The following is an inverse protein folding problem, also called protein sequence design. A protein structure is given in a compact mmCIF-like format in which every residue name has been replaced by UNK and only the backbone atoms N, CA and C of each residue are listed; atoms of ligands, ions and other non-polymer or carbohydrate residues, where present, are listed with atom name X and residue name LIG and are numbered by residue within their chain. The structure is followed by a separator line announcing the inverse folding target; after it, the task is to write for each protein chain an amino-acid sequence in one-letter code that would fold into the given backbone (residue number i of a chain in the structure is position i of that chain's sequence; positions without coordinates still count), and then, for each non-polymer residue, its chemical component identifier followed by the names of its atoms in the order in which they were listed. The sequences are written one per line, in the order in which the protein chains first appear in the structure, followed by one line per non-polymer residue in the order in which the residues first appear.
data_IF_926128528076
#
_entry.id   IF_926128528076
#
_cell.length_a   1.000
_cell.length_b   1.000
_cell.length_c   1.000
_cell.angle_alpha   90.00
_cell.angle_beta   90.00
_cell.angle_gamma   90.00
#
_symmetry.space_group_name_H-M   'P 1'
#
loop_
_entity.id
_entity.type
_entity.pdbx_description
1 polymer ?
#
# COMPACT_ATOMS: atom_id res chain seq x y z
N UNK A 1 12.36 47.93 68.52
CA UNK A 1 12.92 48.18 67.18
C UNK A 1 12.00 48.69 65.67
N UNK A 2 12.07 50.03 65.82
CA UNK A 2 10.85 50.46 65.00
C UNK A 2 11.32 49.54 63.37
N UNK A 3 10.18 49.49 62.17
CA UNK A 3 9.40 50.14 61.70
C UNK A 3 8.00 49.79 61.55
N UNK A 4 6.34 51.06 61.67
CA UNK A 4 5.96 52.12 60.78
C UNK A 4 4.88 51.46 59.91
N UNK A 5 4.03 51.69 59.80
CA UNK A 5 3.06 52.51 59.36
C UNK A 5 3.06 51.98 57.00
N UNK A 6 1.65 51.04 56.71
CA UNK A 6 1.23 51.81 56.04
C UNK A 6 -0.85 51.29 56.34
N UNK A 7 -1.84 52.01 55.95
CA UNK A 7 -3.11 51.52 56.57
C UNK A 7 -3.54 51.11 54.89
N UNK A 8 -4.95 50.54 55.32
CA UNK A 8 -5.86 49.35 54.13
C UNK A 8 -6.82 50.19 52.90
N UNK A 9 -7.52 49.16 52.27
CA UNK A 9 -8.41 49.37 51.72
C UNK A 9 -8.78 49.41 50.65
N UNK A 10 -9.34 49.51 49.63
CA UNK A 10 -10.20 49.43 48.72
C UNK A 10 -10.41 48.43 47.25
N UNK A 11 -11.33 47.56 47.67
CA UNK A 11 -11.96 46.58 46.64
C UNK A 11 -11.85 47.34 45.23
N UNK A 12 -11.86 46.25 44.27
CA UNK A 12 -11.93 47.18 42.70
C UNK A 12 -12.23 45.81 42.09
N UNK A 13 -13.35 45.60 41.63
CA UNK A 13 -13.53 44.28 40.56
C UNK A 13 -12.72 44.36 39.50
N UNK A 14 -13.23 43.54 38.54
CA UNK A 14 -12.73 43.53 37.08
C UNK A 14 -11.28 43.65 36.36
N UNK A 15 -10.81 42.47 35.79
CA UNK A 15 -9.85 42.66 34.37
C UNK A 15 -10.05 40.98 34.55
N UNK A 16 -10.78 40.33 33.78
CA UNK A 16 -10.24 39.45 32.80
C UNK A 16 -9.57 39.97 31.39
N UNK A 17 -8.42 39.10 31.16
CA UNK A 17 -7.48 39.27 30.47
C UNK A 17 -8.51 38.94 28.78
N UNK A 18 -8.04 40.14 28.22
CA UNK A 18 -8.74 40.39 26.59
C UNK A 18 -7.78 39.53 25.42
N UNK A 19 -8.55 38.73 24.78
CA UNK A 19 -8.18 38.03 23.47
C UNK A 19 -7.29 38.89 22.73
N UNK A 20 -6.19 38.94 22.02
CA UNK A 20 -5.36 39.18 20.70
C UNK A 20 -6.26 38.84 19.71
N UNK A 21 -7.16 40.06 19.15
CA UNK A 21 -7.36 39.53 17.85
C UNK A 21 -6.84 39.70 16.77
N UNK A 22 -6.17 38.64 15.63
CA UNK A 22 -5.89 38.88 14.66
C UNK A 22 -6.60 39.42 13.63
N UNK A 23 -6.15 40.76 13.37
CA UNK A 23 -6.74 41.03 11.99
C UNK A 23 -6.78 40.64 10.69
N UNK A 24 -7.57 39.95 9.85
CA UNK A 24 -7.78 39.43 8.69
C UNK A 24 -7.10 40.70 8.08
N UNK A 25 -5.91 40.72 7.24
CA UNK A 25 -6.24 41.29 5.83
C UNK A 25 -6.71 40.98 4.91
N UNK A 26 -7.24 42.41 4.64
CA UNK A 26 -7.77 42.93 3.45
C UNK A 26 -7.18 42.24 2.53
N UNK A 27 -7.69 41.42 1.48
CA UNK A 27 -6.78 41.35 0.01
C UNK A 27 -7.45 42.15 -0.95
N UNK A 28 -6.39 43.20 -0.89
CA UNK A 28 -6.03 44.07 -2.05
C UNK A 28 -6.15 43.56 -3.60
N UNK A 29 -7.03 43.45 -3.96
CA UNK A 29 -7.11 43.46 -5.15
C UNK A 29 -6.11 45.13 -5.90
N UNK A 30 -5.46 44.32 -6.31
CA UNK A 30 -4.60 45.49 -7.32
C UNK A 30 -5.63 46.42 -7.92
N UNK A 31 -5.54 47.75 -8.26
CA UNK A 31 -6.28 48.50 -9.05
C UNK A 31 -6.13 48.00 -10.55
N UNK A 32 -6.80 47.69 -11.30
CA UNK A 32 -6.82 47.98 -12.51
C UNK A 32 -6.15 49.11 -13.22
N UNK A 33 -4.60 48.63 -13.70
CA UNK A 33 -4.30 49.38 -14.33
C UNK A 33 -4.56 49.30 -15.86
N UNK A 34 -5.24 50.11 -16.17
CA UNK A 34 -5.52 49.86 -18.05
C UNK A 34 -4.26 49.36 -18.61
N UNK A 35 -4.02 48.37 -18.94
CA UNK A 35 -2.49 48.69 -19.90
C UNK A 35 -2.33 46.72 -20.37
N UNK A 36 -2.50 46.84 -21.66
CA UNK A 36 -2.62 45.56 -22.47
C UNK A 36 -1.80 44.33 -22.38
N UNK A 37 -1.35 43.72 -20.80
CA UNK A 37 -0.58 43.14 -20.71
C UNK A 37 -1.48 42.23 -19.45
N UNK A 38 -2.22 42.53 -19.55
CA UNK A 38 -3.03 41.57 -18.13
C UNK A 38 -3.49 39.94 -18.43
N UNK A 39 -4.23 40.52 -19.75
CA UNK A 39 -4.60 39.03 -20.45
C UNK A 39 -3.57 38.32 -20.35
N UNK A 40 -2.54 38.64 -21.14
CA UNK A 40 -0.73 37.92 -21.70
C UNK A 40 -0.58 37.22 -20.37
N UNK A 41 -0.12 37.55 -19.22
CA UNK A 41 0.10 36.64 -18.04
C UNK A 41 -0.98 35.63 -17.60
N UNK A 42 -2.32 36.12 -17.60
CA UNK A 42 -3.20 35.15 -17.03
C UNK A 42 -2.93 33.90 -18.51
N UNK A 43 -3.14 34.35 -19.55
CA UNK A 43 -3.17 33.33 -20.49
C UNK A 43 -1.49 32.23 -20.20
N UNK A 44 -0.68 33.27 -20.17
CA UNK A 44 0.66 32.08 -19.97
C UNK A 44 0.26 31.50 -18.80
N UNK A 45 -0.07 31.82 -17.96
CA UNK A 45 -0.07 30.79 -16.33
C UNK A 45 -1.07 30.38 -16.66
N UNK A 46 -2.09 30.18 -17.35
CA UNK A 46 -3.06 29.14 -17.10
C UNK A 46 -2.81 28.24 -18.33
N UNK A 47 -1.87 28.45 -20.02
CA UNK A 47 -0.92 27.87 -20.32
C UNK A 47 -0.20 26.54 -19.90
N UNK A 48 1.11 27.00 -19.07
CA UNK A 48 1.45 26.82 -18.27
C UNK A 48 0.94 25.28 -17.14
N UNK A 49 -0.34 25.93 -16.40
CA UNK A 49 -1.24 25.16 -16.15
C UNK A 49 -1.67 24.18 -16.85
N UNK A 50 -2.08 23.84 -17.76
CA UNK A 50 -2.96 23.37 -19.06
C UNK A 50 -1.62 22.68 -19.25
N UNK A 51 -0.39 22.71 -19.73
CA UNK A 51 0.92 22.21 -19.99
C UNK A 51 0.91 20.76 -19.18
N UNK A 52 1.07 21.81 -17.64
CA UNK A 52 1.42 20.95 -16.72
C UNK A 52 0.56 19.53 -16.27
N UNK A 53 -0.92 20.03 -16.75
CA UNK A 53 -1.93 19.22 -16.44
C UNK A 53 -1.79 17.93 -17.21
N UNK A 54 -1.54 18.37 -18.90
CA UNK A 54 -1.10 17.23 -20.06
C UNK A 54 0.28 16.69 -19.81
N UNK A 55 0.94 17.34 -19.55
CA UNK A 55 2.06 16.26 -19.12
C UNK A 55 1.97 15.15 -17.83
N UNK A 56 1.46 15.51 -17.10
CA UNK A 56 0.86 14.45 -15.71
C UNK A 56 0.53 13.54 -16.08
N UNK A 57 -0.98 14.04 -17.39
CA UNK A 57 -1.73 13.23 -17.80
C UNK A 57 -0.97 12.54 -18.89
N UNK A 58 -0.20 12.93 -20.02
CA UNK A 58 0.82 12.01 -20.57
C UNK A 58 1.34 10.96 -20.09
N UNK A 59 2.44 11.70 -18.64
CA UNK A 59 3.13 10.77 -17.62
C UNK A 59 2.40 9.85 -17.07
N UNK A 60 0.77 9.55 -16.76
CA UNK A 60 0.12 8.70 -16.15
C UNK A 60 -0.20 7.61 -17.07
N UNK A 61 -0.58 7.93 -18.30
CA UNK A 61 -0.72 6.76 -19.56
C UNK A 61 0.84 6.29 -19.86
N UNK A 62 1.65 7.41 -19.74
CA UNK A 62 2.67 6.33 -20.13
C UNK A 62 3.23 5.09 -19.58
N UNK A 63 3.12 5.48 -18.00
CA UNK A 63 3.77 4.56 -17.01
C UNK A 63 2.79 3.39 -17.02
N UNK A 64 0.99 4.00 -17.49
CA UNK A 64 0.31 2.35 -17.55
C UNK A 64 0.76 1.77 -19.16
N UNK A 65 1.13 2.32 -19.90
CA UNK A 65 1.32 2.01 -21.08
C UNK A 65 2.42 1.26 -20.60
N UNK A 66 3.38 1.07 -20.52
CA UNK A 66 5.03 0.98 -20.33
C UNK A 66 4.38 -0.53 -19.30
N UNK A 67 3.61 0.32 -18.24
CA UNK A 67 3.42 -1.19 -17.05
C UNK A 67 2.86 -3.12 -18.19
N UNK A 68 1.79 -1.77 -18.73
CA UNK A 68 0.78 -3.15 -19.45
C UNK A 68 2.11 -3.65 -21.00
N UNK A 69 3.14 -2.85 -21.31
CA UNK A 69 4.17 -3.57 -22.27
C UNK A 69 4.59 -4.39 -21.47
N UNK A 70 5.32 -4.13 -20.49
CA UNK A 70 6.55 -4.80 -19.69
C UNK A 70 5.51 -6.40 -19.30
N UNK A 71 4.14 -5.94 -18.27
CA UNK A 71 3.51 -7.12 -18.69
C UNK A 71 3.26 -7.94 -19.68
N UNK A 72 2.78 -7.49 -21.16
CA UNK A 72 2.23 -8.40 -22.35
C UNK A 72 4.13 -8.99 -22.79
N UNK A 73 5.15 -8.01 -22.67
CA UNK A 73 6.59 -8.35 -22.77
C UNK A 73 6.55 -9.98 -22.19
N UNK A 74 6.33 -9.84 -20.57
CA UNK A 74 6.69 -10.89 -20.15
C UNK A 74 5.76 -12.40 -20.43
N UNK A 75 4.81 -11.87 -20.90
CA UNK A 75 4.21 -12.83 -21.35
C UNK A 75 4.32 -13.45 -22.79
N UNK A 76 4.49 -12.42 -23.33
CA UNK A 76 5.04 -12.62 -25.08
C UNK A 76 5.97 -13.67 -24.99
N UNK A 77 7.24 -12.91 -24.30
CA UNK A 77 8.28 -13.92 -24.26
C UNK A 77 8.51 -15.19 -23.98
N UNK A 78 7.38 -15.66 -23.11
CA UNK A 78 7.55 -17.10 -22.84
C UNK A 78 6.13 -17.73 -23.40
N UNK A 79 5.56 -17.04 -24.14
CA UNK A 79 4.15 -17.69 -24.77
C UNK A 79 3.94 -19.30 -25.10
N UNK A 80 4.87 -19.25 -26.02
CA UNK A 80 5.33 -20.81 -26.65
C UNK A 80 4.98 -21.92 -25.64
N UNK A 81 6.45 -21.14 -24.64
CA UNK A 81 6.41 -22.29 -23.67
C UNK A 81 5.02 -22.68 -22.33
N UNK A 82 4.48 -21.09 -22.21
CA UNK A 82 3.50 -21.06 -21.58
C UNK A 82 2.00 -22.07 -22.17
N UNK A 83 2.10 -21.72 -23.55
CA UNK A 83 0.77 -22.62 -24.09
C UNK A 83 1.06 -23.81 -24.30
N UNK A 84 2.25 -24.63 -24.20
CA UNK A 84 3.08 -25.61 -24.36
C UNK A 84 3.23 -26.56 -22.64
N UNK A 85 3.19 -25.26 -21.81
CA UNK A 85 2.79 -26.00 -19.88
C UNK A 85 0.94 -25.98 -19.68
N UNK A 86 0.46 -25.62 -20.13
CA UNK A 86 -0.94 -25.27 -19.78
C UNK A 86 -1.78 -26.40 -20.67
N UNK A 87 -1.01 -26.85 -21.92
CA UNK A 87 -1.51 -27.71 -22.57
C UNK A 87 -0.93 -29.37 -21.44
N UNK A 88 -0.59 -29.55 -20.50
CA UNK A 88 0.07 -30.32 -19.88
C UNK A 88 -0.54 -30.17 -18.69
N UNK A 89 -1.55 -28.81 -18.21
CA UNK A 89 -2.08 -29.11 -16.82
C UNK A 89 -3.31 -29.37 -17.26
N UNK A 90 -4.41 -29.95 -15.96
CA UNK A 90 -6.23 -29.87 -16.40
C UNK A 90 -6.31 -28.45 -16.05
N UNK A 91 -7.16 -28.48 -16.46
CA UNK A 91 -8.18 -26.86 -16.75
C UNK A 91 -8.54 -26.84 -14.83
N UNK A 92 -9.07 -27.51 -14.07
CA UNK A 92 -9.39 -27.73 -12.97
C UNK A 92 -8.50 -27.06 -12.06
N UNK A 93 -6.67 -27.85 -12.24
CA UNK A 93 -5.63 -27.46 -11.42
C UNK A 93 -5.30 -26.02 -11.80
N UNK A 94 -5.48 -25.35 -13.25
CA UNK A 94 -5.07 -24.16 -13.85
C UNK A 94 -6.41 -23.03 -12.77
N UNK A 95 -7.75 -23.35 -12.99
CA UNK A 95 -8.49 -22.69 -12.40
C UNK A 95 -8.71 -23.00 -10.98
N UNK A 96 -8.42 -23.46 -10.08
CA UNK A 96 -8.02 -24.15 -8.62
C UNK A 96 -6.75 -23.07 -8.07
N UNK A 97 -5.61 -23.02 -8.72
CA UNK A 97 -4.29 -22.47 -8.76
C UNK A 97 -4.80 -20.66 -8.80
N UNK A 98 -5.76 -20.23 -9.77
CA UNK A 98 -6.30 -18.95 -10.14
C UNK A 98 -7.13 -18.49 -9.11
N UNK A 99 -7.79 -19.21 -8.87
CA UNK A 99 -8.47 -18.74 -7.36
C UNK A 99 -8.17 -18.62 -6.46
N UNK A 100 -7.10 -19.89 -5.69
CA UNK A 100 -5.76 -19.49 -4.85
C UNK A 100 -5.13 -17.88 -4.77
N UNK A 101 -4.84 -18.07 -5.91
CA UNK A 101 -3.65 -16.46 -6.05
C UNK A 101 -4.32 -15.45 -6.50
N UNK A 102 -5.78 -15.63 -6.41
CA UNK A 102 -7.13 -14.00 -6.52
C UNK A 102 -6.99 -14.12 -4.92
N UNK A 103 -7.22 -15.37 -4.34
CA UNK A 103 -7.98 -15.22 -3.44
C UNK A 103 -6.55 -14.96 -1.91
N UNK A 104 -5.34 -15.10 -2.66
CA UNK A 104 -3.89 -14.71 -1.91
C UNK A 104 -3.80 -13.53 -1.68
N UNK A 105 -4.14 -12.64 -3.03
CA UNK A 105 -4.03 -11.04 -3.16
C UNK A 105 -4.80 -10.57 -2.42
N UNK A 106 -6.19 -11.46 -2.62
CA UNK A 106 -7.36 -10.22 -1.33
C UNK A 106 -6.78 -10.66 -0.10
N UNK A 107 -6.42 -11.39 0.55
CA UNK A 107 -5.76 -11.63 1.80
C UNK A 107 -5.03 -11.15 2.34
N UNK A 108 -3.77 -11.16 1.19
CA UNK A 108 -2.72 -9.80 1.84
C UNK A 108 -3.74 -8.01 1.20
N UNK A 109 -4.09 -7.62 0.43
CA UNK A 109 -5.36 -6.46 0.72
C UNK A 109 -5.64 -6.15 1.98
N UNK A 110 -6.54 -7.22 2.29
CA UNK A 110 -6.82 -7.09 4.06
C UNK A 110 -6.09 -6.82 5.08
N UNK A 111 -4.44 -7.65 5.00
CA UNK A 111 -3.58 -7.52 5.70
C UNK A 111 -3.07 -6.12 6.07
N UNK A 112 -3.17 -5.70 4.40
CA UNK A 112 -2.75 -4.01 4.59
C UNK A 112 -3.54 -2.81 5.35
N UNK A 113 -5.19 -3.49 4.77
CA UNK A 113 -6.15 -2.50 4.96
C UNK A 113 -6.13 -2.83 6.93
N UNK A 114 -5.62 -3.87 7.42
CA UNK A 114 -5.34 -3.45 9.36
C UNK A 114 -4.64 -2.80 9.31
N UNK A 115 -3.46 -2.75 9.09
CA UNK A 115 -2.57 -1.45 9.24
C UNK A 115 -2.70 0.02 8.22
N UNK A 116 -3.20 -0.13 7.97
CA UNK A 116 -3.91 1.35 7.63
C UNK A 116 -4.89 1.90 8.75
N UNK A 117 -5.83 0.95 9.10
CA UNK A 117 -7.14 1.49 10.76
C UNK A 117 -6.53 1.19 11.23
N UNK A 118 -5.08 0.62 11.81
CA UNK A 118 -4.07 0.58 13.17
C UNK A 118 -3.77 2.10 12.91
N UNK A 119 -3.03 2.94 12.18
CA UNK A 119 -2.80 4.19 11.85
C UNK A 119 -3.53 5.38 12.10
N UNK A 120 -5.30 4.49 12.06
CA UNK A 120 -5.97 5.46 12.41
C UNK A 120 -6.84 6.29 11.03
N UNK A 121 -6.05 5.31 9.97
CA UNK A 121 -6.89 5.85 8.85
C UNK A 121 -7.85 4.59 8.10
N UNK A 122 -9.00 4.13 8.69
CA UNK A 122 -9.61 3.00 8.39
C UNK A 122 -10.45 3.26 6.80
N UNK A 123 -9.85 2.00 6.04
CA UNK A 123 -10.66 2.67 4.92
C UNK A 123 -12.10 1.49 4.41
N UNK A 124 -13.48 1.59 4.00
CA UNK A 124 -14.12 0.55 3.71
C UNK A 124 -13.31 -0.59 2.46
N UNK A 125 -13.78 -2.08 2.78
CA UNK A 125 -12.84 -2.88 1.68
C UNK A 125 -13.02 -2.36 -0.04
N UNK A 126 -14.01 -2.17 -0.46
CA UNK A 126 -13.91 -1.46 -1.81
C UNK A 126 -13.26 -0.91 -2.22
N UNK A 127 -12.90 0.32 -1.11
CA UNK A 127 -12.08 1.30 -1.75
C UNK A 127 -10.45 0.58 -1.70
N UNK A 128 -10.32 0.12 -0.08
CA UNK A 128 -9.43 -0.75 -0.05
C UNK A 128 -8.22 -1.68 -1.67
N UNK A 129 -9.45 -2.56 -1.71
CA UNK A 129 -9.53 -3.21 -2.77
C UNK A 129 -9.04 -2.64 -4.57
N UNK A 130 -10.15 -1.30 -4.49
CA UNK A 130 -9.84 -0.56 -5.86
C UNK A 130 -8.31 -0.10 -5.46
N UNK A 131 -8.33 0.34 -4.71
CA UNK A 131 -6.54 1.19 -4.33
C UNK A 131 -5.37 -0.03 -4.33
N UNK A 132 -5.12 -0.95 -3.92
CA UNK A 132 -4.61 -2.71 -3.89
C UNK A 132 -4.70 -2.47 -5.40
N UNK A 133 -5.60 -3.20 -5.81
CA UNK A 133 -5.58 -3.40 -7.34
C UNK A 133 -4.80 -2.91 -8.56
N UNK A 134 -5.32 -1.35 -8.42
CA UNK A 134 -4.59 -0.69 -9.13
C UNK A 134 -2.96 -0.63 -9.07
N UNK A 135 -2.67 0.16 -7.62
CA UNK A 135 -1.55 -0.03 -7.14
C UNK A 135 -0.58 -1.29 -7.75
N UNK A 136 -1.36 -1.99 -7.63
CA UNK A 136 -0.03 -4.25 -7.76
C UNK A 136 0.27 -3.49 -9.26
N UNK A 137 -0.36 -2.87 -10.28
CA UNK A 137 0.03 -2.67 -11.61
C UNK A 137 1.50 -1.71 -11.64
N UNK A 138 1.82 -0.92 -10.66
CA UNK A 138 3.24 0.08 -10.69
C UNK A 138 4.34 -0.88 -9.82
N UNK A 139 3.95 -2.35 -9.65
CA UNK A 139 5.02 -2.99 -9.28
C UNK A 139 5.91 -3.76 -10.81
N UNK A 140 5.12 -3.48 -12.02
CA UNK A 140 5.95 -4.03 -13.04
C UNK A 140 6.74 -2.55 -13.88
N UNK A 141 6.66 -1.61 -13.66
CA UNK A 141 7.31 0.01 -13.48
C UNK A 141 8.86 -0.53 -12.96
N UNK A 142 9.73 -0.24 -13.76
CA UNK A 142 11.18 0.03 -13.20
C UNK A 142 11.48 0.81 -11.67
N UNK A 143 11.81 -0.04 -11.08
CA UNK A 143 11.99 0.87 -9.37
C UNK A 143 11.29 0.55 -8.57
N UNK A 144 9.88 -0.07 -8.95
CA UNK A 144 9.41 -0.60 -7.92
C UNK A 144 8.84 0.50 -6.86
N UNK A 145 9.06 1.99 -6.93
CA UNK A 145 8.37 3.31 -6.44
C UNK A 145 7.10 3.59 -6.92
N UNK A 146 6.78 3.28 -7.69
CA UNK A 146 5.62 3.49 -9.16
C UNK A 146 4.09 2.44 -7.85
N UNK A 147 4.46 1.55 -7.33
CA UNK A 147 2.93 1.35 -6.89
C UNK A 147 3.14 1.58 -5.72
N UNK A 148 3.80 2.45 -4.65
CA UNK A 148 4.04 3.03 -3.45
C UNK A 148 3.68 4.81 -3.65
N UNK A 149 3.61 4.82 -5.11
CA UNK A 149 3.22 6.27 -5.03
C UNK A 149 1.85 6.45 -6.08
N UNK A 150 1.24 5.25 -6.55
CA UNK A 150 -0.10 4.94 -7.11
C UNK A 150 -0.67 4.98 -5.98
N UNK A 151 -0.33 3.89 -4.79
CA UNK A 151 -1.34 3.88 -3.34
C UNK A 151 -0.97 4.91 -2.42
N UNK A 152 0.24 5.92 -2.25
CA UNK A 152 -0.11 7.28 -1.68
C UNK A 152 -1.14 8.24 -2.31
N UNK A 153 -1.41 8.46 -3.51
CA UNK A 153 -1.86 9.11 -4.27
C UNK A 153 -3.10 8.90 -4.43
N UNK A 154 -3.77 7.18 -4.38
CA UNK A 154 -5.39 7.15 -4.79
C UNK A 154 -5.92 7.04 -3.08
N UNK A 155 -4.90 6.96 -1.97
CA UNK A 155 -4.78 6.70 -0.21
C UNK A 155 -5.75 8.69 0.20
N UNK A 156 -4.77 9.54 -0.91
CA UNK A 156 -4.81 10.70 -0.72
C UNK A 156 -7.10 11.46 -0.98
N UNK A 157 -7.15 10.72 -1.77
CA UNK A 157 -8.48 10.47 -2.17
C UNK A 157 -9.72 10.12 -1.53
N UNK A 158 -8.76 9.32 -0.68
CA UNK A 158 -9.69 9.14 0.76
C UNK A 158 -9.55 9.82 2.30
N UNK A 159 -8.77 10.89 1.83
CA UNK A 159 -7.99 12.20 2.90
C UNK A 159 -6.92 10.91 4.09
N UNK A 160 -6.33 10.21 3.52
CA UNK A 160 -5.64 9.62 4.28
C UNK A 160 -4.05 10.60 4.19
N UNK A 161 -3.27 11.02 5.34
CA UNK A 161 -1.98 11.16 5.30
C UNK A 161 -1.00 10.29 4.58
N UNK A 162 -0.08 11.07 3.85
CA UNK A 162 0.77 9.93 3.12
C UNK A 162 1.91 9.54 4.10
N UNK A 163 1.91 10.23 5.01
CA UNK A 163 3.20 9.45 5.89
C UNK A 163 2.28 8.08 6.50
N UNK A 164 1.06 8.19 6.75
CA UNK A 164 0.07 6.97 7.31
C UNK A 164 0.39 5.45 6.14
N UNK A 165 0.10 5.97 4.99
CA UNK A 165 -0.09 5.64 3.59
C UNK A 165 1.15 4.30 3.83
N UNK A 166 2.30 5.70 3.29
CA UNK A 166 3.66 5.27 3.76
C UNK A 166 3.87 4.09 4.71
N UNK A 167 3.91 4.13 5.90
CA UNK A 167 3.90 3.56 7.24
C UNK A 167 3.27 2.86 6.90
N UNK A 168 2.04 2.40 6.47
CA UNK A 168 1.19 1.56 6.38
C UNK A 168 1.87 0.21 5.32
N UNK A 169 2.49 0.42 4.42
CA UNK A 169 3.10 -0.31 2.87
C UNK A 169 3.81 -1.02 3.43
N UNK A 170 4.53 -0.29 4.55
CA UNK A 170 6.16 -0.69 4.84
C UNK A 170 6.09 -1.34 5.64
N UNK A 171 4.88 -1.46 6.63
CA UNK A 171 4.67 -2.76 7.90
C UNK A 171 4.10 -3.82 7.22
N UNK A 172 3.10 -3.17 5.58
CA UNK A 172 2.68 -4.77 5.34
C UNK A 172 3.79 -5.66 4.56
N UNK A 173 5.21 -4.64 3.95
CA UNK A 173 6.36 -5.35 3.21
C UNK A 173 7.20 -6.12 3.92
N UNK A 174 7.30 -5.63 5.33
CA UNK A 174 8.51 -5.80 6.42
C UNK A 174 7.25 -7.30 7.21
N UNK A 175 6.10 -7.17 7.04
CA UNK A 175 5.29 -8.29 7.84
C UNK A 175 5.24 -9.45 6.62
N UNK A 176 4.78 -9.09 5.63
CA UNK A 176 4.76 -10.41 4.37
C UNK A 176 6.40 -10.56 4.33
N UNK A 177 7.52 -9.80 3.95
CA UNK A 177 8.85 -10.26 4.32
C UNK A 177 9.28 -11.74 5.27
N UNK A 178 8.37 -11.53 6.63
CA UNK A 178 9.24 -12.20 7.92
C UNK A 178 8.09 -13.23 7.77
N UNK A 179 6.88 -12.99 7.94
CA UNK A 179 6.31 -14.16 7.63
C UNK A 179 6.20 -14.99 6.31
N UNK A 180 6.95 -14.33 5.48
CA UNK A 180 7.52 -15.46 4.34
C UNK A 180 8.73 -16.17 4.20
N UNK A 181 9.30 -15.68 5.04
CA UNK A 181 10.81 -16.24 5.40
C UNK A 181 10.27 -17.62 6.63
N UNK A 182 9.34 -16.81 7.72
CA UNK A 182 8.46 -18.02 8.83
C UNK A 182 7.69 -19.10 7.86
N UNK A 183 7.29 -18.65 7.23
CA UNK A 183 6.23 -20.08 6.61
C UNK A 183 7.72 -20.95 6.10
N UNK A 184 8.73 -20.69 4.75
CA UNK A 184 9.65 -21.08 4.49
C UNK A 184 11.08 -22.24 5.74
N UNK A 185 10.43 -21.09 6.98
CA UNK A 185 11.44 -21.73 7.85
C UNK A 185 10.41 -22.96 8.48
N UNK A 186 9.20 -23.12 8.76
CA UNK A 186 8.29 -23.83 9.29
C UNK A 186 7.83 -25.32 7.89
N UNK A 187 7.82 -24.46 6.78
CA UNK A 187 7.28 -25.76 5.79
C UNK A 187 8.58 -26.17 5.31
N UNK A 188 9.88 -25.72 5.25
CA UNK A 188 11.14 -26.68 4.23
C UNK A 188 11.48 -28.22 5.24
N UNK A 189 11.31 -28.04 6.90
CA UNK A 189 11.42 -29.21 7.30
C UNK A 189 10.15 -30.43 7.62
N UNK A 190 9.24 -30.19 6.55
CA UNK A 190 8.03 -30.74 6.68
C UNK A 190 8.14 -31.50 5.35
N UNK A 191 9.25 -31.18 4.38
CA UNK A 191 9.36 -32.00 2.93
C UNK A 191 9.61 -33.35 3.51
N UNK A 192 10.34 -33.95 4.12
CA UNK A 192 10.49 -35.07 4.20
C UNK A 192 11.21 -35.30 5.96
N UNK A 193 11.42 -36.51 6.39
CA UNK A 193 11.66 -36.93 7.80
C UNK A 193 13.38 -36.85 7.73
N UNK A 194 14.27 -37.00 6.40
CA UNK A 194 15.11 -36.47 6.83
C UNK A 194 15.30 -35.04 6.94
N UNK A 195 14.85 -34.40 5.87
CA UNK A 195 14.94 -33.05 5.89
C UNK A 195 14.47 -32.19 7.21
N UNK A 196 14.02 -33.13 8.12
CA UNK A 196 13.06 -32.42 9.32
C UNK A 196 14.18 -32.75 10.32
N UNK A 197 15.26 -33.86 10.12
CA UNK A 197 16.44 -34.00 10.89
C UNK A 197 17.09 -33.28 10.99
N UNK A 198 17.29 -33.05 9.66
CA UNK A 198 18.54 -31.63 9.13
C UNK A 198 18.18 -30.56 9.43
N UNK A 199 17.06 -30.48 9.29
CA UNK A 199 16.35 -28.47 9.51
C UNK A 199 15.50 -27.96 10.66
N UNK A 200 15.75 -29.13 11.04
CA UNK A 200 14.83 -28.87 12.46
C UNK A 200 14.93 -27.25 13.17
N UNK A 201 16.14 -26.62 13.15
CA UNK A 201 16.39 -25.42 14.04
C UNK A 201 15.73 -23.71 13.08
N UNK A 202 15.44 -24.51 11.86
CA UNK A 202 14.47 -23.56 11.87
C UNK A 202 12.98 -23.46 12.06
N UNK A 203 12.56 -24.54 12.33
CA UNK A 203 11.30 -24.25 13.52
C UNK A 203 11.55 -23.18 14.99
N UNK A 204 12.79 -23.24 15.05
CA UNK A 204 13.22 -21.88 16.53
C UNK A 204 13.12 -21.03 15.59
N UNK A 205 13.95 -20.55 14.40
CA UNK A 205 13.99 -19.38 13.71
C UNK A 205 12.51 -18.92 13.71
N UNK A 206 11.88 -19.26 12.90
CA UNK A 206 10.24 -19.06 12.85
C UNK A 206 9.37 -18.08 13.99
N UNK A 207 9.49 -18.47 14.99
CA UNK A 207 9.11 -17.38 15.88
C UNK A 207 9.74 -16.47 16.30
N UNK A 208 11.42 -16.31 16.07
CA UNK A 208 12.27 -15.08 16.15
C UNK A 208 12.06 -14.20 15.21
N UNK A 209 11.43 -14.79 13.88
CA UNK A 209 11.31 -13.89 12.80
C UNK A 209 9.94 -13.35 13.35
N UNK A 210 8.66 -13.84 13.78
CA UNK A 210 7.40 -13.31 13.89
C UNK A 210 7.69 -12.12 15.20
N UNK A 211 8.68 -12.72 16.33
CA UNK A 211 9.02 -11.83 17.25
C UNK A 211 9.63 -10.33 16.82
N UNK A 212 10.22 -10.45 15.62
CA UNK A 212 10.77 -9.11 15.01
C UNK A 212 9.56 -8.56 14.60
N UNK A 213 8.33 -8.68 14.27
CA UNK A 213 7.15 -8.12 14.03
C UNK A 213 6.63 -7.48 15.00
N UNK A 214 7.22 -7.74 16.96
CA UNK A 214 6.87 -7.03 17.87
C UNK A 214 6.56 -5.43 17.65
N UNK A 215 5.18 -4.72 18.05
CA UNK A 215 5.02 -3.43 17.71
C UNK A 215 6.35 -2.51 18.29
N UNK A 216 6.84 -2.94 19.10
CA UNK A 216 8.40 -2.19 19.43
C UNK A 216 9.72 -2.08 18.64
N UNK A 217 9.58 -2.99 17.87
CA UNK A 217 10.81 -3.47 16.97
C UNK A 217 10.26 -2.66 15.49
N UNK A 218 9.00 -2.90 15.22
CA UNK A 218 8.33 -2.43 14.07
C UNK A 218 8.63 -0.90 14.13
N UNK A 219 7.76 -0.29 15.48
CA UNK A 219 7.66 1.30 15.40
C UNK A 219 9.63 1.99 15.68
N UNK A 220 10.45 1.22 16.47
CA UNK A 220 11.64 1.90 16.24
C UNK A 220 11.96 1.63 14.54
N UNK A 221 12.01 0.60 14.03
CA UNK A 221 12.58 0.71 12.32
C UNK A 221 11.70 1.66 11.72
N UNK A 222 10.08 1.87 11.98
CA UNK A 222 9.71 2.96 10.98
C UNK A 222 9.79 4.19 11.52
N UNK A 223 10.16 4.65 12.76
CA UNK A 223 10.87 5.73 13.18
C UNK A 223 12.08 6.14 12.57
N UNK A 224 13.27 5.32 13.00
CA UNK A 224 14.05 5.62 12.15
C UNK A 224 14.06 5.81 10.76
N UNK A 225 13.75 5.03 10.11
CA UNK A 225 13.24 5.28 8.52
C UNK A 225 12.94 6.58 7.96
N UNK A 226 11.70 6.81 8.77
CA UNK A 226 10.74 8.33 8.94
C UNK A 226 12.23 9.57 9.25
N UNK A 227 12.98 9.61 10.44
CA UNK A 227 14.16 10.05 10.62
C UNK A 227 14.87 10.86 9.14
N UNK A 228 15.37 8.90 8.63
CA UNK A 228 16.35 9.04 7.91
C UNK A 228 15.77 9.83 5.94
N UNK A 229 14.72 9.47 6.36
CA UNK A 229 13.53 10.53 5.31
C UNK A 229 13.12 12.32 5.66
N UNK A 230 13.83 12.26 6.88
CA UNK A 230 13.54 13.26 7.25
C UNK A 230 12.01 14.01 7.20
N UNK A 231 10.71 12.79 7.68
CA UNK A 231 9.82 13.02 8.13
C UNK A 231 8.89 12.91 9.38
N UNK A 232 8.11 13.56 9.54
CA UNK A 232 7.54 13.21 11.27
C UNK A 232 7.57 11.87 11.71
N UNK A 233 7.34 11.60 12.78
CA UNK A 233 7.23 10.46 12.92
C UNK A 233 5.60 9.93 13.44
N UNK A 234 4.96 8.80 13.27
CA UNK A 234 3.90 8.08 13.50
C UNK A 234 3.08 8.93 14.73
N UNK A 235 2.01 9.23 14.95
CA UNK A 235 1.52 9.72 16.01
C UNK A 235 0.99 8.69 16.79
N UNK A 236 0.77 7.59 16.69
CA UNK A 236 0.61 6.59 17.40
C UNK A 236 0.99 5.18 16.97
N UNK A 237 1.31 4.78 18.18
CA UNK A 237 2.82 3.18 17.83
C UNK A 237 1.24 1.90 17.39
N UNK A 238 1.72 1.37 16.46
CA UNK A 238 0.35 0.44 15.92
C UNK A 238 0.54 -0.99 17.18
N UNK A 239 -1.12 -1.29 17.47
CA UNK A 239 -1.08 -1.63 18.48
C UNK A 239 -1.15 -3.59 18.14
N UNK A 240 -0.57 -4.15 19.02
CA UNK A 240 -0.34 -5.68 19.19
C UNK A 240 -1.53 -6.61 18.20
N UNK A 241 -2.59 -6.15 18.79
CA UNK A 241 -3.68 -6.35 18.10
C UNK A 241 -3.94 -6.38 16.56
N UNK A 242 -3.66 -4.89 15.80
CA UNK A 242 -3.35 -4.76 14.62
C UNK A 242 -2.61 -5.82 13.68
N UNK A 243 -1.05 -5.72 14.72
CA UNK A 243 0.06 -6.28 14.34
C UNK A 243 -0.53 -7.82 14.24
N UNK A 244 -0.98 -8.76 14.75
CA UNK A 244 -1.59 -10.09 14.79
C UNK A 244 -2.82 -10.39 13.91
N UNK A 245 -3.47 -9.64 13.47
CA UNK A 245 -4.59 -9.16 12.02
C UNK A 245 -4.14 -9.29 11.11
N UNK A 246 -3.19 -8.60 10.81
CA UNK A 246 -2.22 -8.44 9.75
C UNK A 246 -1.40 -9.53 9.15
N UNK A 247 -0.68 -10.21 10.32
CA UNK A 247 0.01 -11.41 10.19
C UNK A 247 -0.54 -12.92 10.04
N UNK A 248 -2.01 -12.93 10.43
CA UNK A 248 -3.31 -13.75 10.22
C UNK A 248 -3.60 -13.51 8.83
N UNK A 249 -4.16 -12.46 8.52
CA UNK A 249 -4.11 -12.29 6.87
C UNK A 249 -2.64 -12.95 5.90
N UNK A 250 -1.75 -12.38 6.39
CA UNK A 250 -0.62 -11.98 5.29
C UNK A 250 -0.13 -13.66 5.81
N UNK A 251 -0.25 -14.48 6.59
CA UNK A 251 0.08 -16.67 6.86
C UNK A 251 -0.99 -16.83 6.08
N UNK A 252 -2.53 -16.51 5.88
CA UNK A 252 -2.99 -17.15 5.06
C UNK A 252 -2.95 -16.71 3.88
N UNK A 253 -2.75 -15.38 3.17
CA UNK A 253 -2.27 -15.34 1.70
C UNK A 253 -1.24 -15.59 1.72
N UNK A 254 -0.14 -16.43 1.82
CA UNK A 254 0.84 -17.30 1.90
C UNK A 254 0.78 -18.52 1.63
N UNK A 255 -0.48 -18.69 2.47
CA UNK A 255 -0.79 -20.56 2.69
C UNK A 255 -1.73 -21.14 1.49
N UNK A 256 -2.29 -19.73 0.85
CA UNK A 256 -3.16 -19.30 -0.76
C UNK A 256 -1.85 -19.64 -1.54
N UNK A 257 -1.11 -18.89 -1.55
CA UNK A 257 0.17 -18.94 -2.97
C UNK A 257 0.84 -20.28 -2.67
N UNK A 258 0.50 -20.90 -1.77
CA UNK A 258 1.49 -22.14 -1.63
C UNK A 258 0.39 -23.03 -2.17
N UNK A 259 -0.83 -23.47 -1.83
CA UNK A 259 -2.27 -23.76 -2.68
C UNK A 259 -1.93 -23.87 -4.06
N UNK A 260 -1.71 -22.67 -4.81
CA UNK A 260 -1.40 -21.89 -5.82
C UNK A 260 -0.56 -23.03 -5.94
N UNK A 261 1.11 -23.08 -5.66
CA UNK A 261 2.05 -23.38 -6.61
C UNK A 261 1.79 -25.15 -6.15
N UNK A 262 1.14 -25.72 -5.12
CA UNK A 262 0.99 -27.18 -5.26
C UNK A 262 0.18 -27.72 -6.38
N UNK A 263 -1.21 -26.66 -6.53
CA UNK A 263 -1.95 -27.51 -7.75
C UNK A 263 -1.32 -27.49 -9.05
N UNK A 264 -0.28 -26.26 -9.13
CA UNK A 264 0.58 -26.52 -10.72
C UNK A 264 1.73 -27.62 -10.04
N UNK A 265 2.09 -27.91 -9.59
CA UNK A 265 3.39 -29.33 -9.11
C UNK A 265 2.97 -30.06 -9.65
N UNK A 266 1.33 -30.48 -8.67
CA UNK A 266 0.46 -31.89 -8.73
C UNK A 266 0.46 -31.83 -10.12
N UNK A 267 -0.15 -31.10 -10.86
CA UNK A 267 -0.98 -31.05 -12.31
C UNK A 267 0.64 -31.41 -13.39
N UNK A 268 2.14 -31.22 -12.92
CA UNK A 268 2.95 -31.72 -13.36
C UNK A 268 3.65 -33.49 -13.24
N UNK A 269 2.54 -33.95 -11.99
CA UNK A 269 3.22 -34.93 -12.23
C UNK A 269 3.76 -35.21 -10.86
N UNK A 270 3.81 -33.83 -9.88
CA UNK A 270 4.80 -33.40 -8.70
C UNK A 270 3.50 -35.12 -8.14
N UNK A 271 4.12 -35.54 -6.60
CA UNK A 271 4.03 -36.35 -6.06
C UNK A 271 4.18 -36.45 -4.86
N UNK A 272 3.55 -36.66 -3.95
CA UNK A 272 4.16 -37.44 -1.84
C UNK A 272 2.75 -36.37 -1.31
N UNK A 273 3.05 -36.67 0.30
CA UNK A 273 2.90 -36.08 1.35
C UNK A 273 3.05 -34.72 1.68
N UNK A 274 4.23 -35.08 0.92
CA UNK A 274 5.61 -33.51 1.68
C UNK A 274 5.24 -32.27 0.34
N UNK A 275 4.64 -32.72 -1.06
CA UNK A 275 4.65 -31.93 -1.72
C UNK A 275 3.77 -30.65 -1.43
N UNK A 276 2.50 -30.23 -0.46
CA UNK A 276 1.97 -28.57 -0.90
C UNK A 276 3.39 -27.94 0.34
N UNK A 277 3.71 -28.34 1.04
CA UNK A 277 4.63 -28.04 1.89
C UNK A 277 5.86 -27.15 1.22
N UNK A 278 6.26 -28.46 0.18
CA UNK A 278 7.10 -28.04 -0.49
C UNK A 278 7.19 -27.12 -1.15
N UNK A 279 5.67 -27.29 -1.94
CA UNK A 279 5.61 -25.97 -2.79
C UNK A 279 5.29 -24.73 -2.27
N UNK A 280 4.80 -24.93 -0.80
CA UNK A 280 4.32 -23.32 -0.21
C UNK A 280 6.22 -22.65 0.28
N UNK A 281 6.89 -23.77 0.34
CA UNK A 281 8.31 -23.01 1.06
C UNK A 281 9.06 -22.44 -0.10
N UNK A 282 8.38 -23.27 -0.96
CA UNK A 282 9.89 -22.89 -2.35
C UNK A 282 8.73 -21.73 -3.46
N UNK A 283 7.78 -21.41 -3.20
CA UNK A 283 6.77 -20.39 -3.50
C UNK A 283 7.24 -18.90 -2.58
N UNK A 284 7.48 -19.15 -1.07
CA UNK A 284 7.88 -18.36 -0.03
C UNK A 284 8.97 -17.73 -0.37
N UNK A 285 10.10 -18.59 -0.51
CA UNK A 285 11.30 -18.44 -0.95
C UNK A 285 11.56 -18.08 -2.06
N UNK A 286 11.38 -18.24 -2.80
CA UNK A 286 11.60 -17.57 -4.37
C UNK A 286 10.78 -15.92 -4.48
N UNK A 287 9.39 -15.69 -4.14
CA UNK A 287 8.94 -14.71 -3.89
C UNK A 287 10.10 -14.07 -2.84
N UNK A 288 10.61 -13.80 -1.77
CA UNK A 288 11.41 -13.29 -1.19
C UNK A 288 12.57 -13.04 -1.78
N UNK A 289 13.59 -14.06 -2.43
CA UNK A 289 14.42 -13.98 -2.83
C UNK A 289 14.23 -12.72 -4.23
N UNK A 290 12.96 -13.11 -5.30
CA UNK A 290 13.05 -12.17 -6.46
C UNK A 290 12.25 -10.69 -5.82
N UNK A 291 11.54 -10.37 -4.77
CA UNK A 291 11.55 -9.01 -3.53
C UNK A 291 12.44 -8.28 -3.52
N UNK A 292 14.38 -9.15 -3.45
CA UNK A 292 15.04 -8.42 -2.78
C UNK A 292 15.94 -8.05 -3.97
N UNK A 293 15.51 -8.91 -5.86
CA UNK A 293 16.01 -8.36 -6.78
C UNK A 293 15.30 -7.07 -7.01
N UNK A 294 15.97 -5.90 -6.61
CA UNK A 294 15.38 -4.69 -6.72
C UNK A 294 15.34 -3.93 -7.94
N UNK A 295 16.27 -4.31 -9.25
CA UNK A 295 16.41 -4.15 -10.05
C UNK A 295 15.10 -4.36 -11.48
N UNK A 296 14.85 -5.85 -11.24
CA UNK A 296 13.73 -6.24 -12.05
C UNK A 296 12.53 -6.21 -11.67
N UNK A 297 12.00 -5.52 -12.85
CA UNK A 297 10.55 -5.81 -12.56
C UNK A 297 9.56 -6.24 -12.50
N UNK A 298 9.28 -6.62 -11.46
CA UNK A 298 7.99 -7.62 -11.11
C UNK A 298 8.52 -8.23 -10.61
N UNK A 299 10.45 -8.50 -10.54
CA UNK A 299 10.78 -10.00 -10.16
C UNK A 299 11.13 -10.47 -11.12
N UNK A 300 11.14 -10.36 -12.57
CA UNK A 300 11.08 -11.14 -13.60
C UNK A 300 12.80 -11.71 -13.41
N UNK A 301 12.79 -13.14 -14.02
CA UNK A 301 13.96 -13.88 -13.84
C UNK A 301 14.23 -14.19 -12.46
N UNK A 302 13.80 -13.58 -11.46
CA UNK A 302 14.92 -13.96 -9.95
C UNK A 302 13.67 -14.71 -9.38
N UNK A 303 12.69 -14.60 -9.71
CA UNK A 303 11.39 -15.22 -8.84
C UNK A 303 10.83 -16.64 -9.92
N UNK A 304 11.57 -17.04 -10.99
CA UNK A 304 11.17 -17.55 -11.77
C UNK A 304 12.07 -19.09 -11.53
N UNK A 305 13.59 -18.53 -11.93
CA UNK A 305 14.66 -18.87 -11.50
C UNK A 305 14.87 -19.82 -9.98
N UNK A 306 14.62 -18.88 -8.93
CA UNK A 306 14.98 -19.67 -7.28
C UNK A 306 13.49 -20.95 -7.34
N UNK A 307 12.60 -20.36 -7.89
CA UNK A 307 10.96 -21.63 -7.83
C UNK A 307 11.91 -22.81 -8.60
N UNK A 308 12.37 -22.74 -9.98
CA UNK A 308 12.71 -23.57 -10.54
C UNK A 308 13.38 -24.31 -9.58
N UNK A 309 14.47 -23.31 -9.08
CA UNK A 309 15.96 -24.37 -8.51
C UNK A 309 15.58 -24.72 -7.58
N UNK A 310 14.35 -24.18 -6.42
CA UNK A 310 13.52 -25.19 -5.51
C UNK A 310 12.82 -26.41 -5.23
N UNK A 311 12.14 -26.54 -6.60
CA UNK A 311 11.13 -27.38 -7.42
C UNK A 311 11.77 -28.41 -7.72
N UNK A 312 13.14 -28.18 -8.38
CA UNK A 312 14.33 -29.62 -9.77
C UNK A 312 14.67 -30.68 -8.65
N UNK A 313 14.60 -30.45 -7.58
CA UNK A 313 14.79 -31.73 -6.79
C UNK A 313 13.41 -32.78 -6.46
N UNK A 314 12.09 -32.22 -6.55
CA UNK A 314 11.15 -32.74 -5.97
C UNK A 314 10.25 -32.87 -7.31
N UNK A 315 10.60 -32.61 -8.24
CA UNK A 315 10.09 -32.69 -9.89
C UNK A 315 10.79 -33.28 -10.92
N UNK A 316 9.58 -34.02 -11.81
CA UNK A 316 10.20 -34.54 -13.14
C UNK A 316 11.13 -33.55 -13.89
N UNK A 317 11.88 -33.93 -14.49
CA UNK A 317 12.73 -32.96 -15.29
C UNK A 317 12.03 -32.06 -16.19
N UNK A 318 12.17 -31.12 -16.53
CA UNK A 318 11.54 -30.09 -17.46
C UNK A 318 10.27 -29.39 -16.63
N UNK A 319 9.76 -30.15 -15.60
CA UNK A 319 8.39 -29.56 -14.92
C UNK A 319 8.66 -28.24 -13.67
N UNK A 320 9.70 -28.00 -13.05
CA UNK A 320 10.19 -26.73 -12.47
C UNK A 320 9.65 -25.80 -13.39
N UNK A 321 10.19 -25.68 -14.29
CA UNK A 321 10.61 -24.22 -15.54
C UNK A 321 9.45 -24.28 -15.75
N UNK A 322 8.23 -25.05 -15.88
CA UNK A 322 6.91 -25.33 -16.22
C UNK A 322 5.53 -24.64 -15.30
N UNK A 323 6.15 -24.99 -13.80
CA UNK A 323 5.23 -24.76 -12.80
C UNK A 323 5.58 -23.28 -12.80
N UNK A 324 7.09 -22.76 -12.83
CA UNK A 324 7.32 -21.13 -12.51
C UNK A 324 6.82 -20.23 -13.46
N UNK A 325 6.76 -20.60 -15.00
CA UNK A 325 6.15 -20.29 -15.79
C UNK A 325 4.66 -20.30 -16.00
N UNK A 326 4.02 -20.77 -15.34
CA UNK A 326 2.31 -20.92 -14.93
C UNK A 326 1.97 -20.27 -14.07
N UNK A 327 2.93 -20.12 -12.87
CA UNK A 327 2.66 -19.40 -11.77
C UNK A 327 2.59 -17.96 -11.84
N UNK A 328 4.02 -17.63 -12.91
CA UNK A 328 4.09 -16.41 -13.23
C UNK A 328 2.48 -15.51 -14.04
N UNK A 329 2.45 -16.26 -15.09
CA UNK A 329 1.58 -16.06 -16.09
C UNK A 329 -0.07 -15.79 -14.84
N UNK A 330 -0.06 -16.59 -14.74
CA UNK A 330 -1.55 -17.20 -13.98
C UNK A 330 -1.90 -15.88 -12.60
N UNK A 331 -0.43 -15.70 -11.93
CA UNK A 331 -0.74 -14.13 -11.04
C UNK A 331 -0.66 -13.21 -11.69
N UNK A 332 0.18 -12.84 -12.83
CA UNK A 332 -0.10 -11.67 -13.50
C UNK A 332 -1.44 -11.86 -14.09
N UNK A 333 -1.73 -12.50 -14.65
CA UNK A 333 -3.75 -12.28 -15.13
C UNK A 333 -4.12 -12.41 -13.97
N UNK A 334 -3.99 -12.26 -12.59
CA UNK A 334 -4.89 -12.36 -10.82
C UNK A 334 -4.76 -10.89 -10.94
N UNK A 335 -3.55 -9.98 -11.00
CA UNK A 335 -3.03 -8.42 -10.86
C UNK A 335 -4.28 -7.64 -11.67
N UNK A 336 -3.87 -8.42 -13.24
CA UNK A 336 -4.91 -7.63 -14.08
C UNK A 336 -5.92 -7.68 -14.16
N UNK A 337 -7.09 -8.94 -13.50
CA UNK A 337 -7.92 -9.27 -13.25
C UNK A 337 -8.63 -8.08 -12.15
N UNK A 338 -7.60 -8.14 -10.85
CA UNK A 338 -7.88 -7.49 -9.74
C UNK A 338 -8.08 -5.91 -10.17
N UNK A 339 -6.83 -5.44 -10.98
CA UNK A 339 -6.81 -3.69 -11.67
C UNK A 339 -8.01 -3.37 -12.56
N UNK A 340 -8.10 -4.50 -13.25
CA UNK A 340 -9.68 -4.70 -14.24
C UNK A 340 -11.04 -4.26 -13.07
N UNK A 341 -11.30 -5.22 -12.59
CA UNK A 341 -12.47 -5.13 -11.97
C UNK A 341 -12.28 -3.97 -10.78
N UNK A 342 -11.32 -3.51 -10.03
CA UNK A 342 -10.71 -2.41 -9.43
C UNK A 342 -11.52 -0.86 -10.31
N UNK A 343 -10.96 -0.83 -11.29
CA UNK A 343 -11.20 0.22 -12.71
C UNK A 343 -13.43 0.32 -12.91
N UNK A 344 -13.48 -0.81 -12.90
CA UNK A 344 -15.12 -0.83 -12.67
C UNK A 344 -15.53 -0.62 -12.03
N UNK A 345 -15.15 -1.02 -10.83
CA UNK A 345 -15.86 -0.37 -9.46
C UNK A 345 -15.64 0.56 -9.19
N UNK A 346 -14.56 1.52 -9.71
CA UNK A 346 -14.38 2.97 -9.77
C UNK A 346 -15.27 4.00 -10.47
N UNK A 347 -15.48 3.28 -11.77
CA UNK A 347 -16.43 4.29 -12.25
C UNK A 347 -18.21 4.19 -12.34
N UNK A 348 -18.44 3.46 -10.97
CA UNK A 348 -19.72 3.14 -10.60
C UNK A 348 -20.03 4.25 -9.34
N UNK A 349 -19.00 4.74 -8.55
CA UNK A 349 -18.93 5.88 -7.20
C UNK A 349 -19.51 6.87 -7.52
N UNK A 350 -21.07 6.94 -7.19
CA UNK A 350 -21.81 8.64 -7.38
C UNK A 350 -20.55 9.75 -6.74
N UNK A 351 -20.60 10.76 -7.59
CA UNK A 351 -20.23 11.85 -7.00
C UNK A 351 -21.23 12.36 -5.80
N UNK A 352 -20.80 12.06 -4.62
CA UNK A 352 -21.57 12.38 -3.15
C UNK A 352 -21.39 13.87 -3.42
N UNK A 353 -22.23 14.73 -4.01
CA UNK A 353 -22.25 16.23 -3.41
C UNK A 353 -21.41 17.28 -3.57
N UNK A 354 -21.01 17.40 -4.64
CA UNK A 354 -20.01 18.52 -4.48
C UNK A 354 -20.97 19.59 -4.52
N UNK A 355 -22.19 20.06 -4.22
CA UNK A 355 -22.64 20.95 -4.00
C UNK A 355 -24.26 20.59 -3.34
N UNK A 356 -23.52 21.30 -2.08
CA UNK A 356 -24.60 21.31 -0.94
C UNK A 356 -23.95 22.29 0.11
N UNK A 357 -23.93 23.57 0.10
CA UNK A 357 -24.05 24.68 1.26
C UNK A 357 -22.75 24.58 2.46
N UNK A 358 -21.80 25.09 1.63
CA UNK A 358 -21.22 25.80 3.30
C UNK A 358 -20.83 27.41 2.75
N UNK A 359 -21.79 28.40 1.62
CA UNK A 359 -21.04 29.46 1.93
C UNK A 359 -20.90 30.57 3.56
N UNK A 360 -19.72 30.80 3.51
CA UNK A 360 -19.81 31.21 5.00
C UNK A 360 -20.82 32.48 5.29
N UNK A 361 -21.33 32.17 6.30
CA UNK A 361 -22.62 33.42 6.42
C UNK A 361 -22.12 34.76 6.53
N UNK A 362 -22.72 35.57 5.24
CA UNK A 362 -22.33 37.10 5.09
C UNK A 362 -22.30 37.75 6.50
N UNK A 363 -21.77 38.27 7.33
CA UNK A 363 -21.52 39.18 8.50
C UNK A 363 -22.97 40.22 8.30
N UNK A 364 -23.72 39.81 8.98
CA UNK A 364 -24.86 41.13 9.10
C UNK A 364 -24.01 42.31 9.82
N UNK A 365 -24.14 43.42 9.00
CA UNK A 365 -23.56 44.73 9.86
C UNK A 365 -24.57 45.23 10.70
N UNK A 366 -25.02 44.56 12.35
CA UNK A 366 -25.78 45.40 13.00
C UNK A 366 -25.18 46.48 13.11
N UNK A 367 -25.59 48.23 12.27
CA UNK A 367 -25.79 49.07 12.69
C UNK A 367 -26.83 49.18 12.91
N UNK A 368 -26.64 49.42 14.27
CA UNK A 368 -27.63 50.76 15.44
C UNK A 368 -27.30 50.91 16.46
N UNK A 369 -27.00 52.03 16.11
CA UNK A 369 -26.07 52.84 17.42
C UNK A 369 -27.33 53.24 18.21
N UNK A 370 -27.19 53.26 19.50
CA UNK A 370 -28.09 53.87 20.10
C UNK A 370 -27.74 55.40 20.88
N UNK A 371 -28.00 55.82 20.52
CA UNK A 371 -28.13 57.34 21.12
C UNK A 371 -28.50 57.21 22.54
N UNK A 372 -27.52 57.79 23.23
CA UNK A 372 -27.40 58.09 24.59
C UNK A 372 -28.26 59.21 24.47
N UNK A 373 -29.71 59.86 25.18
CA UNK A 373 -29.86 60.91 25.84
C UNK A 373 -30.10 61.01 27.21
N UNK A 374 -28.75 62.04 27.14
CA UNK A 374 -28.79 62.89 28.48
C UNK A 374 -29.79 63.89 28.36
N UNK A 375 -31.15 63.99 29.36
CA UNK A 375 -31.67 65.38 30.16
C UNK A 375 -32.40 65.58 30.10
N UNK A 376 -33.46 66.57 30.48
CA UNK A 376 -32.95 66.99 31.80
C UNK A 376 -33.61 66.85 32.85
#
# INVERSE_FOLDING_TARGET
MRPCHRPPVRDCHELQARPFSFRAGSLTVPPTVGGAGGGEVAFAYAGRVKTKAVAVRALRVLLVVLALAFCGYSVASQWDAAVDAFRQMSWIALAGAMAAGLAGLFAWMLGWREFLAGLGSPLPVRATFRISGVSQLGKYVPGKVWALVTQIEMTREHKVPPERSFGSTLLAVATSTACGLAVAAVTLPLTSATARETYWWLFLLAPVMLAMLHPKIVTWALGLMLRLIRRPPLEHPVSLGVTLKAVGWTVLGWSLFGVHTWLLCDAVGGDGTGLPFTATGAYALAFVAGFLVFIAPGGIGAREAALTVVLSPVLPAGAPVVVAIASRVLLTAADLINAGVAFLLGRTAPRVAADAGNEPASRELVRDTQRTKEGP
#
